data_IF_964349187677
#
_entry.id   IF_964349187677
#
_cell.length_a   1.000
_cell.length_b   1.000
_cell.length_c   1.000
_cell.angle_alpha   90.00
_cell.angle_beta   90.00
_cell.angle_gamma   90.00
#
_symmetry.space_group_name_H-M   'P 1'
#
loop_
_entity.id
_entity.type
_entity.pdbx_description
1 polymer ?
#
# COMPACT_ATOMS: atom_id res chain seq x y z
N UNK A 1 50.58 69.06 15.95
CA UNK A 1 50.46 67.64 16.96
C UNK A 1 48.92 67.50 16.37
N UNK A 2 48.47 67.52 15.32
CA UNK A 2 47.48 67.21 14.67
C UNK A 2 46.96 66.59 13.77
N UNK A 3 47.88 66.28 12.80
CA UNK A 3 48.08 65.44 11.17
C UNK A 3 48.20 64.05 11.32
N UNK A 4 49.20 63.60 12.77
CA UNK A 4 49.20 62.52 13.02
C UNK A 4 47.85 61.47 13.34
N UNK A 5 47.05 61.76 13.99
CA UNK A 5 45.56 61.18 14.39
C UNK A 5 44.76 60.65 13.24
N UNK A 6 44.79 61.79 12.20
CA UNK A 6 43.73 61.71 11.00
C UNK A 6 44.12 60.22 10.04
N UNK A 7 45.67 59.94 10.30
CA UNK A 7 45.90 58.66 9.47
C UNK A 7 45.63 57.10 9.69
N UNK A 8 45.66 57.13 11.56
CA UNK A 8 45.71 55.91 12.08
C UNK A 8 44.11 55.67 12.08
N UNK A 9 43.51 56.90 12.03
CA UNK A 9 41.90 56.27 12.21
C UNK A 9 40.84 55.92 10.92
N UNK A 10 41.57 56.66 10.11
CA UNK A 10 41.63 56.23 8.23
C UNK A 10 41.56 54.65 7.65
N UNK A 11 43.04 54.73 8.33
CA UNK A 11 43.55 52.63 8.43
C UNK A 11 43.08 51.96 8.95
N UNK A 12 42.63 52.63 10.02
CA UNK A 12 41.34 50.90 10.87
C UNK A 12 40.34 50.92 10.26
N UNK A 13 39.83 52.25 10.24
CA UNK A 13 38.07 52.21 9.19
C UNK A 13 38.57 51.24 8.10
N UNK A 14 39.22 51.22 7.57
CA UNK A 14 39.18 50.34 5.98
C UNK A 14 39.78 48.80 6.15
N UNK A 15 40.25 48.43 7.44
CA UNK A 15 41.04 46.98 7.87
C UNK A 15 39.59 46.89 8.13
N UNK A 16 38.79 47.42 8.93
CA UNK A 16 37.44 46.83 9.43
C UNK A 16 36.60 46.31 8.44
N UNK A 17 36.17 47.72 7.72
CA UNK A 17 35.26 47.43 6.16
C UNK A 17 35.43 46.33 5.80
N UNK A 18 36.76 46.01 4.86
CA UNK A 18 36.97 44.55 4.20
C UNK A 18 36.79 43.54 5.14
N UNK A 19 37.24 43.38 6.22
CA UNK A 19 36.68 42.58 7.22
C UNK A 19 35.12 42.14 6.91
N UNK A 20 34.78 43.02 7.40
CA UNK A 20 33.24 42.41 7.26
C UNK A 20 32.50 42.22 6.37
N UNK A 21 33.46 42.94 5.09
CA UNK A 21 32.57 42.71 3.47
C UNK A 21 33.37 41.08 3.19
N UNK A 22 34.72 40.65 4.06
CA UNK A 22 35.08 39.41 3.82
C UNK A 22 34.07 38.58 4.07
N UNK A 23 33.50 38.62 5.52
CA UNK A 23 33.01 37.88 6.30
C UNK A 23 31.65 37.70 5.77
N UNK A 24 30.72 38.59 5.14
CA UNK A 24 29.67 38.75 4.29
C UNK A 24 29.42 37.98 3.02
N UNK A 25 30.55 37.72 2.54
CA UNK A 25 30.07 37.04 0.84
C UNK A 25 31.01 35.17 1.66
N UNK A 26 31.81 35.30 2.94
CA UNK A 26 31.61 34.35 3.27
C UNK A 26 30.46 33.25 3.97
N UNK A 27 29.74 34.54 4.47
CA UNK A 27 28.26 34.00 5.10
C UNK A 27 27.01 33.55 3.65
N UNK A 28 27.41 34.36 3.01
CA UNK A 28 26.29 34.69 1.59
C UNK A 28 26.64 33.62 0.95
N UNK A 29 28.08 32.75 0.67
CA UNK A 29 28.50 31.67 -0.17
C UNK A 29 28.20 30.18 1.14
N UNK A 30 28.32 30.27 2.19
CA UNK A 30 27.74 29.52 3.27
C UNK A 30 26.37 29.11 2.70
N UNK A 31 25.14 30.63 3.22
CA UNK A 31 23.82 30.56 2.82
C UNK A 31 23.45 29.61 1.70
N UNK A 32 24.71 30.22 0.46
CA UNK A 32 24.17 29.30 -0.96
C UNK A 32 24.34 28.04 -0.97
N UNK A 33 25.53 27.58 -0.45
CA UNK A 33 25.39 26.15 -0.43
C UNK A 33 24.00 25.20 0.53
N UNK A 34 23.46 25.73 0.93
CA UNK A 34 22.68 25.48 2.19
C UNK A 34 20.93 25.39 0.89
N UNK A 35 20.99 26.29 -0.22
CA UNK A 35 19.88 26.48 -0.61
C UNK A 35 19.84 25.68 -1.91
N UNK A 36 21.02 24.88 -2.08
CA UNK A 36 21.30 23.50 -2.89
C UNK A 36 21.44 22.36 -2.23
N UNK A 37 20.37 22.17 -1.66
CA UNK A 37 19.62 20.46 -1.78
C UNK A 37 19.12 20.36 -2.51
N UNK A 38 19.70 19.44 -3.39
CA UNK A 38 19.21 18.39 -4.60
C UNK A 38 17.87 18.39 -4.52
N UNK A 39 16.69 18.95 -4.68
CA UNK A 39 15.15 18.41 -4.46
C UNK A 39 15.58 16.84 -5.40
N UNK A 40 15.76 15.64 -3.84
CA UNK A 40 15.82 14.05 -4.42
C UNK A 40 14.49 14.04 -5.08
N UNK A 41 14.54 14.12 -6.74
CA UNK A 41 13.05 13.54 -7.46
C UNK A 41 13.05 12.11 -6.37
N UNK A 42 11.88 11.80 -5.85
CA UNK A 42 11.01 10.82 -5.54
C UNK A 42 11.74 9.90 -6.28
N UNK A 43 12.31 8.31 -5.82
CA UNK A 43 12.67 7.46 -7.33
C UNK A 43 11.16 6.82 -7.14
N UNK A 44 10.60 6.98 -6.79
CA UNK A 44 8.77 6.10 -6.90
C UNK A 44 8.07 7.12 -6.88
N UNK A 45 6.77 6.46 -7.40
CA UNK A 45 5.68 7.30 -7.18
C UNK A 45 4.58 5.60 -6.88
N UNK A 46 3.49 6.22 -6.04
CA UNK A 46 2.63 5.39 -5.46
C UNK A 46 1.22 5.79 -5.54
N UNK A 47 0.02 5.12 -6.29
CA UNK A 47 -1.30 5.40 -5.88
C UNK A 47 -1.76 4.26 -5.65
N UNK A 48 -2.49 4.53 -4.31
CA UNK A 48 -3.38 3.10 -3.53
C UNK A 48 -4.63 4.35 -3.29
N UNK A 49 -5.50 3.51 -3.61
CA UNK A 49 -7.23 3.93 -3.23
C UNK A 49 -6.91 4.34 -1.42
N UNK A 50 -6.24 4.00 -0.30
CA UNK A 50 -6.48 4.45 0.99
C UNK A 50 -4.78 5.18 1.47
N UNK A 51 -5.06 6.28 2.43
CA UNK A 51 -3.50 6.25 2.87
C UNK A 51 -3.09 5.67 3.70
N UNK A 52 -4.11 4.46 3.98
CA UNK A 52 -2.65 3.42 4.95
C UNK A 52 -2.19 2.71 3.95
N UNK A 53 -2.27 2.14 3.01
CA UNK A 53 -2.14 1.44 2.56
C UNK A 53 -0.88 2.12 1.18
N UNK A 54 -1.01 3.19 1.14
CA UNK A 54 -0.20 4.32 0.70
C UNK A 54 1.13 4.95 1.31
N UNK A 55 0.90 4.79 2.90
CA UNK A 55 2.18 5.40 3.56
C UNK A 55 2.48 3.48 3.95
N UNK A 56 2.17 2.24 3.50
CA UNK A 56 2.63 1.11 3.85
C UNK A 56 3.56 0.98 3.09
N UNK A 57 3.15 1.50 1.54
CA UNK A 57 3.88 1.24 0.27
C UNK A 57 5.32 2.54 0.36
N UNK A 58 5.41 3.00 0.58
CA UNK A 58 6.32 4.58 1.57
C UNK A 58 7.38 3.82 2.06
N UNK A 59 6.82 3.21 3.49
CA UNK A 59 7.66 2.47 4.26
C UNK A 59 8.57 1.68 3.76
N UNK A 60 7.93 1.01 3.22
CA UNK A 60 8.64 -0.57 2.52
C UNK A 60 9.36 -0.29 1.89
N UNK A 61 9.39 0.53 0.28
CA UNK A 61 10.69 1.24 -0.11
C UNK A 61 11.56 1.93 0.48
N UNK A 62 11.10 2.86 1.46
CA UNK A 62 12.18 3.36 2.30
C UNK A 62 13.22 2.26 3.27
N UNK A 63 12.22 1.05 3.43
CA UNK A 63 13.40 0.00 4.05
C UNK A 63 13.94 -0.96 3.25
N UNK A 64 14.20 -0.55 1.85
CA UNK A 64 14.66 -1.34 0.88
C UNK A 64 14.42 -1.76 0.00
N UNK A 65 12.81 -2.43 0.42
CA UNK A 65 12.05 -3.38 -0.35
C UNK A 65 11.62 -2.79 -2.05
N UNK A 66 11.77 -3.14 -2.59
CA UNK A 66 10.88 -3.06 -4.01
C UNK A 66 9.46 -2.73 -4.73
N UNK A 67 8.78 -2.86 -5.60
CA UNK A 67 7.94 -2.17 -5.78
C UNK A 67 7.21 -3.61 -5.81
N UNK A 68 7.21 -4.97 -5.74
CA UNK A 68 6.48 -5.87 -5.70
C UNK A 68 6.40 -6.09 -4.17
N UNK A 69 7.25 -5.48 -3.06
CA UNK A 69 7.13 -5.62 -1.87
C UNK A 69 6.22 -5.04 -1.64
N UNK A 70 6.57 -3.84 -2.08
CA UNK A 70 5.59 -2.39 -1.43
C UNK A 70 4.09 -2.90 -2.20
N UNK A 71 3.71 -3.29 -3.18
CA UNK A 71 2.33 -3.72 -3.56
C UNK A 71 1.72 -5.32 -2.69
N UNK A 72 2.38 -6.29 -2.54
CA UNK A 72 2.35 -7.16 -1.36
C UNK A 72 1.68 -6.45 -0.11
N UNK A 73 2.68 -5.41 0.06
CA UNK A 73 2.38 -5.06 1.60
C UNK A 73 1.22 -4.60 1.70
N UNK A 74 1.15 -3.56 0.85
CA UNK A 74 0.07 -2.85 0.28
C UNK A 74 -1.50 -3.58 0.37
N UNK A 75 -1.53 -4.71 -0.59
CA UNK A 75 -2.34 -5.96 -0.77
C UNK A 75 -3.01 -6.21 0.67
N UNK A 76 -2.03 -6.59 1.49
CA UNK A 76 -2.52 -6.96 3.04
C UNK A 76 -3.04 -5.91 3.65
N UNK A 77 -2.71 -4.72 3.42
CA UNK A 77 -3.11 -3.78 4.11
C UNK A 77 -4.48 -3.45 3.77
N UNK A 78 -4.64 -2.90 2.56
CA UNK A 78 -5.92 -2.59 2.00
C UNK A 78 -6.84 -4.05 2.15
N UNK A 79 -6.90 -5.20 2.69
CA UNK A 79 -8.06 -6.35 2.81
C UNK A 79 -8.07 -6.27 4.36
N UNK A 80 -7.52 -5.08 5.33
CA UNK A 80 -8.01 -4.45 6.82
C UNK A 80 -8.54 -3.64 6.52
N UNK A 81 -7.87 -2.39 6.18
CA UNK A 81 -8.34 -1.00 6.04
C UNK A 81 -9.56 -0.41 4.70
N UNK A 82 -9.72 -1.27 3.81
CA UNK A 82 -10.57 -1.16 2.53
C UNK A 82 -10.99 -2.38 2.13
N UNK A 83 -11.87 -3.44 3.01
CA UNK A 83 -12.69 -4.45 2.82
C UNK A 83 -13.79 -4.48 1.60
N UNK A 84 -14.01 -3.39 1.06
CA UNK A 84 -14.72 -3.30 0.14
C UNK A 84 -14.32 -4.01 -1.25
N UNK A 85 -12.87 -3.91 -1.62
CA UNK A 85 -12.33 -4.58 -2.78
C UNK A 85 -11.20 -5.10 -2.32
N UNK A 86 -9.93 -4.86 -1.16
CA UNK A 86 -8.93 -5.42 -0.30
C UNK A 86 -9.41 -6.92 0.09
N UNK A 87 -8.72 -7.84 -0.24
CA UNK A 87 -9.26 -9.31 0.15
C UNK A 87 -7.84 -10.45 0.42
N UNK A 88 -8.42 -10.94 1.65
CA UNK A 88 -7.42 -12.29 1.52
C UNK A 88 -8.39 -13.40 1.08
N UNK A 89 -9.57 -13.61 0.76
CA UNK A 89 -10.81 -14.52 0.55
C UNK A 89 -11.02 -14.63 -1.10
N UNK A 90 -10.47 -13.58 -1.75
CA UNK A 90 -10.69 -13.28 -3.11
C UNK A 90 -9.70 -13.63 -3.93
N UNK A 91 -9.48 -12.94 -5.20
CA UNK A 91 -7.93 -13.02 -6.12
C UNK A 91 -7.83 -11.66 -6.60
N UNK A 92 -7.18 -12.08 -7.87
CA UNK A 92 -6.85 -10.97 -9.00
C UNK A 92 -5.71 -11.15 -9.82
N UNK A 93 -5.29 -9.80 -10.01
CA UNK A 93 -3.96 -10.10 -11.31
C UNK A 93 -2.80 -8.92 -11.23
N UNK A 94 -1.67 -9.36 -11.53
CA UNK A 94 -1.03 -8.18 -11.26
C UNK A 94 -0.03 -8.28 -12.50
N UNK A 95 0.16 -7.01 -13.14
CA UNK A 95 1.10 -6.75 -14.13
C UNK A 95 2.25 -5.89 -13.56
N UNK A 96 3.66 -6.53 -14.18
CA UNK A 96 4.91 -6.13 -12.90
C UNK A 96 5.67 -6.39 -14.71
N UNK A 97 6.17 -4.69 -14.76
CA UNK A 97 7.58 -4.56 -15.81
C UNK A 97 8.74 -4.58 -15.06
N UNK A 98 9.74 -5.43 -15.27
CA UNK A 98 11.08 -5.32 -14.91
C UNK A 98 12.38 -4.63 -15.85
N UNK A 99 12.50 -3.33 -15.14
CA UNK A 99 13.97 -2.90 -16.24
C UNK A 99 15.26 -3.55 -16.12
N UNK A 100 15.19 -3.84 -17.09
CA UNK A 100 17.11 -4.52 -17.60
C UNK A 100 17.93 -4.03 -16.50
N UNK A 101 18.37 -2.93 -15.71
CA UNK A 101 18.85 -3.13 -14.65
C UNK A 101 18.06 -3.84 -13.31
N UNK A 102 17.16 -4.47 -13.32
CA UNK A 102 16.36 -4.99 -12.09
C UNK A 102 17.35 -6.47 -11.97
N UNK A 103 18.19 -6.46 -10.36
CA UNK A 103 19.21 -7.38 -10.49
C UNK A 103 18.06 -8.91 -10.07
N UNK A 104 16.91 -8.91 -11.03
CA UNK A 104 15.96 -10.22 -10.49
C UNK A 104 15.73 -10.52 -12.37
N UNK A 105 16.51 -11.87 -12.00
CA UNK A 105 15.50 -12.95 -13.13
C UNK A 105 15.04 -13.84 -12.60
N UNK A 106 13.43 -13.82 -12.78
CA UNK A 106 13.02 -15.15 -12.00
C UNK A 106 12.86 -16.27 -12.58
N UNK A 107 13.42 -17.14 -11.83
CA UNK A 107 13.66 -18.09 -12.59
C UNK A 107 11.98 -19.19 -13.01
N UNK A 108 11.93 -19.16 -14.43
CA UNK A 108 10.75 -20.42 -13.83
C UNK A 108 9.46 -19.67 -14.20
N UNK A 109 9.15 -18.05 -14.64
CA UNK A 109 8.68 -17.16 -15.31
C UNK A 109 8.73 -16.94 -16.91
N UNK A 110 7.79 -17.20 -17.09
CA UNK A 110 7.57 -16.41 -18.77
C UNK A 110 7.14 -15.42 -18.95
N UNK A 111 7.80 -14.45 -19.59
CA UNK A 111 7.52 -13.23 -20.11
C UNK A 111 6.10 -13.37 -20.80
N UNK A 112 5.17 -11.78 -20.01
CA UNK A 112 4.33 -11.57 -21.46
C UNK A 112 4.49 -11.50 -22.29
N UNK A 113 3.85 -12.06 -23.27
CA UNK A 113 4.04 -11.82 -24.87
C UNK A 113 4.88 -11.88 -25.48
N UNK A 114 5.85 -10.58 -26.97
CA UNK A 114 7.23 -10.57 -26.46
C UNK A 114 8.02 -9.88 -26.29
N UNK A 115 7.57 -8.94 -25.03
CA UNK A 115 8.55 -8.10 -24.35
C UNK A 115 9.19 -9.39 -22.89
N UNK A 116 10.11 -9.19 -23.29
CA UNK A 116 10.67 -10.11 -21.83
C UNK A 116 11.01 -9.67 -21.10
N UNK A 117 10.80 -8.15 -20.35
CA UNK A 117 10.46 -7.56 -19.23
C UNK A 117 8.60 -7.31 -18.53
N UNK A 118 8.24 -7.40 -19.53
CA UNK A 118 6.88 -7.91 -19.14
C UNK A 118 5.89 -9.14 -18.47
N UNK A 119 5.80 -8.95 -16.87
CA UNK A 119 5.33 -10.32 -17.06
C UNK A 119 3.44 -9.79 -16.06
N UNK A 120 3.08 -10.72 -16.49
CA UNK A 120 1.67 -11.31 -15.70
C UNK A 120 1.17 -12.43 -15.13
N UNK A 121 0.97 -11.98 -13.48
CA UNK A 121 0.01 -12.96 -12.63
C UNK A 121 -0.98 -13.44 -12.47
N UNK A 122 -1.66 -14.24 -13.03
CA UNK A 122 -3.27 -14.66 -13.30
C UNK A 122 -3.57 -15.17 -11.67
N UNK A 123 -4.30 -14.92 -10.48
CA UNK A 123 -4.28 -15.30 -9.26
C UNK A 123 -6.32 -15.17 -8.93
N UNK A 124 -6.55 -14.90 -9.76
CA UNK A 124 -8.05 -15.09 -9.93
C UNK A 124 -8.74 -16.16 -9.36
N UNK A 125 -9.93 -15.82 -8.33
CA UNK A 125 -10.53 -16.96 -8.10
C UNK A 125 -11.03 -18.05 -9.08
N UNK A 126 -11.13 -19.81 -8.79
CA UNK A 126 -11.30 -20.73 -9.13
C UNK A 126 -12.81 -20.92 -9.29
N UNK A 127 -13.57 -21.49 -9.89
CA UNK A 127 -15.01 -22.37 -9.53
C UNK A 127 -14.42 -23.30 -8.64
N UNK A 128 -15.51 -23.54 -7.45
CA UNK A 128 -15.10 -24.99 -6.61
C UNK A 128 -15.03 -26.32 -7.45
N UNK A 129 -14.44 -27.27 -6.81
CA UNK A 129 -14.51 -28.64 -7.80
C UNK A 129 -16.25 -29.39 -8.25
N UNK A 130 -16.72 -28.46 -6.76
CA UNK A 130 -18.47 -29.04 -7.04
C UNK A 130 -19.19 -28.27 -7.59
N UNK A 131 -18.73 -27.40 -8.38
CA UNK A 131 -19.42 -26.48 -9.51
C UNK A 131 -20.03 -27.06 -10.75
N UNK A 132 -21.30 -26.34 -10.72
CA UNK A 132 -22.12 -27.09 -12.00
C UNK A 132 -23.05 -26.34 -12.44
N UNK A 133 -23.16 -26.68 -13.83
CA UNK A 133 -23.83 -25.38 -14.80
C UNK A 133 -25.19 -25.16 -14.13
N UNK A 134 -25.60 -26.06 -12.94
CA UNK A 134 -26.91 -25.60 -12.72
C UNK A 134 -27.00 -25.74 -11.10
N UNK A 135 -26.15 -24.90 -10.36
CA UNK A 135 -26.04 -24.81 -9.15
C UNK A 135 -26.75 -23.52 -8.89
N UNK A 136 -27.05 -22.54 -9.72
CA UNK A 136 -27.42 -21.14 -9.38
C UNK A 136 -29.21 -21.25 -9.54
N UNK A 137 -29.58 -22.32 -10.33
CA UNK A 137 -30.77 -22.86 -10.93
C UNK A 137 -31.65 -22.98 -9.84
N UNK A 138 -33.42 -23.25 -9.70
CA UNK A 138 -34.46 -24.12 -8.81
C UNK A 138 -34.60 -25.52 -10.07
N UNK A 139 -35.57 -26.42 -9.41
CA UNK A 139 -35.57 -27.34 -9.86
C UNK A 139 -36.55 -26.88 -11.23
N UNK A 140 -36.80 -26.03 -11.28
CA UNK A 140 -37.75 -25.60 -13.04
C UNK A 140 -36.88 -24.58 -13.51
N UNK A 141 -35.47 -25.14 -13.20
CA UNK A 141 -34.66 -24.51 -14.11
C UNK A 141 -34.64 -23.14 -14.19
N UNK A 142 -35.26 -21.79 -13.11
CA UNK A 142 -35.30 -20.60 -13.21
C UNK A 142 -33.96 -20.04 -12.09
N UNK A 143 -33.22 -18.99 -12.10
CA UNK A 143 -32.45 -18.41 -11.96
C UNK A 143 -33.07 -18.16 -10.49
N UNK A 144 -32.53 -18.96 -9.49
CA UNK A 144 -32.19 -18.11 -7.85
C UNK A 144 -31.79 -16.99 -7.78
N UNK A 145 -32.57 -15.98 -7.79
CA UNK A 145 -31.93 -14.36 -7.12
C UNK A 145 -31.45 -14.60 -6.18
N UNK A 146 -30.21 -13.73 -6.40
CA UNK A 146 -29.03 -13.61 -5.49
C UNK A 146 -28.10 -14.66 -5.25
N UNK A 147 -28.33 -15.85 -5.77
CA UNK A 147 -27.51 -17.23 -5.04
C UNK A 147 -26.06 -17.26 -5.57
N UNK A 148 -26.00 -16.50 -6.66
CA UNK A 148 -24.90 -16.18 -7.20
C UNK A 148 -23.51 -14.92 -7.01
N UNK A 149 -24.26 -14.35 -5.58
CA UNK A 149 -23.80 -12.99 -5.59
C UNK A 149 -24.33 -13.15 -3.70
N UNK A 150 -24.45 -13.64 -3.14
CA UNK A 150 -24.61 -13.51 -1.63
C UNK A 150 -24.81 -15.15 -1.16
N UNK A 151 -24.08 -15.44 -0.44
CA UNK A 151 -24.09 -16.41 0.39
C UNK A 151 -23.01 -17.65 0.18
N UNK A 152 -22.69 -18.83 0.61
CA UNK A 152 -21.53 -19.76 0.56
C UNK A 152 -21.67 -20.12 -0.75
N UNK A 153 -22.35 -20.42 -1.65
CA UNK A 153 -22.53 -20.94 -2.86
C UNK A 153 -21.88 -19.82 -3.74
N UNK A 154 -21.88 -18.55 -3.60
CA UNK A 154 -21.29 -17.33 -4.57
C UNK A 154 -20.04 -17.59 -4.33
N UNK A 155 -19.22 -18.24 -3.58
CA UNK A 155 -18.08 -17.93 -3.11
C UNK A 155 -16.64 -18.70 -3.96
N UNK A 156 -15.86 -18.36 -4.80
CA UNK A 156 -15.10 -18.57 -5.40
C UNK A 156 -13.66 -19.64 -4.36
N UNK A 157 -13.06 -20.33 -4.82
CA UNK A 157 -11.90 -21.18 -4.53
C UNK A 157 -10.89 -19.63 -4.34
N UNK A 158 -9.98 -19.09 -3.50
CA UNK A 158 -9.42 -17.63 -3.10
C UNK A 158 -8.31 -18.20 -3.88
N UNK A 159 -7.55 -16.85 -4.84
CA UNK A 159 -6.40 -16.94 -5.26
C UNK A 159 -5.32 -16.01 -4.54
N UNK A 160 -5.87 -14.85 -3.74
CA UNK A 160 -5.11 -13.64 -3.35
C UNK A 160 -3.81 -14.03 -2.81
N UNK A 161 -3.92 -14.80 -1.54
CA UNK A 161 -3.09 -15.43 -0.54
C UNK A 161 -1.63 -16.09 -1.11
N UNK A 162 -1.65 -16.69 -1.92
CA UNK A 162 -1.39 -17.60 -3.31
C UNK A 162 -0.39 -16.45 -4.14
N UNK A 163 -1.41 -15.85 -5.06
CA UNK A 163 -0.71 -15.10 -5.82
C UNK A 163 0.27 -13.95 -4.98
N UNK A 164 -0.07 -13.40 -4.46
CA UNK A 164 0.92 -12.20 -3.65
C UNK A 164 2.41 -13.57 -3.36
N UNK A 165 1.94 -14.73 -2.43
CA UNK A 165 2.95 -15.16 -2.36
C UNK A 165 4.14 -15.69 -3.75
N UNK A 166 3.41 -16.02 -4.48
CA UNK A 166 4.09 -16.00 -5.89
C UNK A 166 4.58 -14.98 -6.61
N UNK A 167 4.36 -13.94 -6.25
CA UNK A 167 4.95 -12.34 -6.51
C UNK A 167 6.03 -12.05 -5.68
N UNK A 168 5.58 -12.50 -4.48
CA UNK A 168 6.80 -12.06 -3.46
C UNK A 168 8.33 -13.16 -3.88
N UNK A 169 8.09 -15.02 -4.24
CA UNK A 169 8.65 -15.68 -3.66
C UNK A 169 9.77 -15.57 -4.89
N UNK A 170 9.05 -14.51 -6.45
CA UNK A 170 9.78 -14.49 -7.69
C UNK A 170 10.24 -12.67 -7.66
N UNK A 171 10.14 -11.88 -6.80
CA UNK A 171 10.41 -10.48 -7.50
C UNK A 171 10.49 -9.74 -6.31
N UNK A 172 10.06 -10.80 -4.57
CA UNK A 172 10.48 -9.89 -3.42
C UNK A 172 11.93 -10.00 -3.31
N UNK A 173 11.63 -8.85 -1.89
CA UNK A 173 13.10 -9.07 -1.48
C UNK A 173 13.49 -9.00 -0.14
N UNK A 174 12.47 -8.64 0.66
CA UNK A 174 11.81 -8.37 1.96
C UNK A 174 11.73 -9.35 2.56
N UNK A 175 11.74 -10.14 3.64
CA UNK A 175 11.36 -11.25 4.23
C UNK A 175 9.70 -11.19 3.98
N UNK A 176 9.37 -12.34 4.22
CA UNK A 176 7.27 -12.26 3.61
C UNK A 176 7.01 -11.95 4.92
N UNK A 177 6.96 -12.33 6.49
CA UNK A 177 6.57 -11.65 7.45
C UNK A 177 6.68 -10.50 7.68
N UNK A 178 7.72 -9.74 7.03
CA UNK A 178 8.03 -8.40 7.69
C UNK A 178 7.20 -7.64 6.54
N UNK A 179 6.45 -7.97 5.37
CA UNK A 179 5.26 -7.20 4.58
C UNK A 179 4.40 -7.49 5.23
N UNK A 180 3.88 -8.15 5.54
CA UNK A 180 2.69 -8.96 6.53
C UNK A 180 2.50 -7.66 7.76
N UNK A 181 3.52 -7.13 8.46
CA UNK A 181 3.47 -7.03 9.46
C UNK A 181 2.57 -5.82 9.74
N UNK A 182 2.43 -4.50 8.86
CA UNK A 182 1.62 -3.39 8.67
C UNK A 182 0.08 -3.92 9.27
N UNK A 183 0.03 -5.07 8.00
CA UNK A 183 -1.48 -5.09 7.80
C UNK A 183 -2.13 -5.98 9.57
N UNK A 184 -1.25 -6.72 10.22
CA UNK A 184 -1.45 -7.41 11.25
C UNK A 184 -1.60 -6.28 12.64
N UNK A 185 -0.69 -4.96 12.54
CA UNK A 185 -0.86 -4.06 13.03
C UNK A 185 -1.84 -3.58 13.14
N UNK A 186 -2.11 -3.44 11.98
CA UNK A 186 -3.60 -2.30 11.95
C UNK A 186 -4.88 -3.54 12.39
N UNK A 187 -4.93 -4.33 11.73
CA UNK A 187 -5.92 -5.83 12.43
C UNK A 187 -5.75 -5.63 13.45
N UNK A 188 -4.83 -5.52 14.64
CA UNK A 188 -4.99 -5.94 15.89
C UNK A 188 -5.06 -4.60 16.70
N UNK A 189 -3.99 -3.81 16.28
CA UNK A 189 -4.34 -2.67 17.04
C UNK A 189 -5.48 -0.94 16.88
N UNK A 190 -5.99 -1.28 15.65
CA UNK A 190 -7.01 -0.85 14.81
C UNK A 190 -6.38 0.52 13.91
N UNK A 191 -7.57 1.00 12.72
CA UNK A 191 -7.10 1.92 12.71
C UNK A 191 -8.39 2.93 13.01
N UNK A 192 -8.04 4.45 12.49
CA UNK A 192 -9.80 5.30 12.55
C UNK A 192 -9.91 5.34 11.27
N UNK A 193 -11.56 4.71 11.88
CA UNK A 193 -12.43 5.16 10.22
C UNK A 193 -12.18 6.11 9.78
N UNK A 194 -12.11 6.01 8.39
CA UNK A 194 -12.49 7.05 7.44
C UNK A 194 -14.02 7.64 7.31
N UNK A 195 -14.56 8.54 6.73
CA UNK A 195 -16.26 8.62 6.57
C UNK A 195 -16.96 8.02 5.21
N UNK A 196 -15.96 7.61 4.28
CA UNK A 196 -15.87 7.06 3.45
C UNK A 196 -16.43 5.37 3.43
N UNK A 197 -15.72 4.73 4.19
CA UNK A 197 -15.41 3.29 5.23
C UNK A 197 -17.21 2.78 5.33
N UNK A 198 -17.49 4.28 6.29
CA UNK A 198 -19.03 4.12 6.86
C UNK A 198 -20.13 4.31 6.07
N UNK A 199 -20.08 4.82 4.81
CA UNK A 199 -20.87 4.94 3.56
C UNK A 199 -21.38 3.78 3.00
N UNK A 200 -19.77 3.61 2.77
CA UNK A 200 -19.85 1.98 1.67
C UNK A 200 -20.29 0.92 2.81
N UNK A 201 -20.05 0.79 4.17
CA UNK A 201 -20.77 -0.01 5.04
C UNK A 201 -22.37 0.17 5.20
N UNK A 202 -22.70 1.31 4.84
CA UNK A 202 -23.96 1.33 4.85
C UNK A 202 -24.98 0.77 3.82
N UNK A 203 -24.52 1.15 2.69
CA UNK A 203 -24.38 0.75 1.41
C UNK A 203 -24.98 -0.74 1.26
N UNK A 204 -23.81 -1.68 1.71
CA UNK A 204 -23.63 -2.79 1.84
C UNK A 204 -24.83 -3.38 2.92
N UNK A 205 -24.96 -2.98 3.89
CA UNK A 205 -25.48 -3.37 5.19
C UNK A 205 -26.89 -3.22 4.24
N UNK A 206 -27.53 -1.78 3.67
CA UNK A 206 -28.80 -1.76 3.13
C UNK A 206 -29.15 -3.13 2.24
N UNK A 207 -28.11 -3.23 1.38
CA UNK A 207 -28.46 -4.22 0.26
C UNK A 207 -28.13 -6.04 0.74
N UNK A 208 -27.57 -5.98 1.43
CA UNK A 208 -27.45 -7.34 2.17
C UNK A 208 -28.96 -7.73 3.39
N UNK A 209 -29.47 -6.68 3.56
CA UNK A 209 -29.95 -6.89 5.19
C UNK A 209 -31.16 -7.66 4.07
N UNK A 210 -31.99 -7.60 3.73
CA UNK A 210 -33.30 -8.69 3.25
C UNK A 210 -33.18 -10.23 2.50
N UNK A 211 -31.50 -10.11 2.03
CA UNK A 211 -30.71 -11.26 1.01
C UNK A 211 -30.28 -12.18 1.78
N UNK A 212 -29.94 -12.48 2.52
CA UNK A 212 -29.61 -13.48 3.38
C UNK A 212 -29.49 -13.28 4.56
N UNK A 213 -30.14 -14.03 5.38
CA UNK A 213 -30.33 -13.94 6.98
C UNK A 213 -28.75 -14.52 7.60
N UNK A 214 -27.95 -15.42 6.96
CA UNK A 214 -27.59 -16.50 7.49
C UNK A 214 -25.77 -15.44 7.13
N UNK A 215 -25.50 -14.42 6.77
CA UNK A 215 -24.71 -13.84 6.76
C UNK A 215 -24.14 -12.67 8.12
N UNK A 216 -22.63 -13.16 8.33
CA UNK A 216 -22.51 -12.54 9.69
C UNK A 216 -21.71 -10.99 9.53
N UNK A 217 -22.05 -10.47 8.30
CA UNK A 217 -21.58 -9.33 8.22
C UNK A 217 -22.03 -7.95 9.19
N UNK A 218 -22.67 -8.48 10.06
CA UNK A 218 -23.25 -7.23 10.66
C UNK A 218 -21.85 -7.55 12.03
N UNK A 219 -22.01 -8.73 12.35
CA UNK A 219 -21.05 -9.24 13.37
C UNK A 219 -19.59 -8.87 13.41
N UNK A 220 -19.52 -8.72 12.15
CA UNK A 220 -17.81 -7.87 11.86
C UNK A 220 -17.74 -6.25 11.37
N UNK A 221 -18.77 -6.01 11.11
CA UNK A 221 -18.56 -4.53 10.40
C UNK A 221 -19.85 -3.83 10.98
N UNK A 222 -20.32 -4.25 12.37
CA UNK A 222 -21.00 -2.97 13.02
C UNK A 222 -20.59 -2.17 13.91
N UNK A 223 -19.07 -2.45 14.21
CA UNK A 223 -18.37 -1.68 14.46
C UNK A 223 -17.56 -0.36 13.92
N UNK A 224 -17.66 -0.43 12.26
CA UNK A 224 -17.53 0.43 11.45
C UNK A 224 -17.85 1.83 11.32
N UNK A 225 -17.73 2.91 12.50
CA UNK A 225 -18.22 4.66 12.83
C UNK A 225 -16.80 5.68 12.31
N UNK A 226 -17.27 6.48 12.02
CA UNK A 226 -16.30 7.49 11.78
C UNK A 226 -15.83 7.80 12.93
N UNK A 227 -14.54 8.41 12.53
CA UNK A 227 -13.06 8.83 13.44
C UNK A 227 -13.04 7.47 15.08
N UNK A 228 -14.10 6.15 14.73
CA UNK A 228 -13.54 5.79 15.63
C UNK A 228 -12.57 4.36 15.71
N UNK A 229 -11.74 4.02 16.64
CA UNK A 229 -10.83 3.25 16.12
C UNK A 229 -11.49 1.51 16.28
N UNK A 230 -11.20 0.85 14.93
CA UNK A 230 -12.00 -0.46 14.58
C UNK A 230 -10.79 -1.43 14.67
N UNK A 231 -11.07 -2.63 15.19
CA UNK A 231 -10.01 -3.67 15.24
C UNK A 231 -10.67 -5.02 14.73
N UNK A 232 -9.93 -5.54 14.18
CA UNK A 232 -10.33 -6.74 13.83
C UNK A 232 -9.33 -8.15 14.45
N UNK A 233 -10.00 -8.58 15.31
CA UNK A 233 -8.53 -9.35 15.91
C UNK A 233 -8.64 -10.98 15.18
N UNK A 234 -9.90 -11.58 14.81
CA UNK A 234 -9.57 -12.78 14.20
C UNK A 234 -8.82 -12.57 12.86
N UNK A 235 -9.08 -11.45 12.09
CA UNK A 235 -8.46 -11.38 10.80
C UNK A 235 -6.96 -11.31 11.20
N UNK A 236 -6.65 -10.77 12.20
CA UNK A 236 -4.92 -10.18 12.37
C UNK A 236 -4.74 -11.80 13.19
N UNK A 237 -5.44 -12.48 13.57
CA UNK A 237 -4.57 -13.91 13.93
C UNK A 237 -4.46 -14.60 12.79
N UNK A 238 -5.48 -14.59 11.33
CA UNK A 238 -5.10 -14.99 10.12
C UNK A 238 -3.57 -14.41 9.49
N UNK A 239 -3.93 -13.30 9.71
CA UNK A 239 -2.55 -12.47 9.07
C UNK A 239 -1.16 -13.00 9.55
N UNK A 240 -1.57 -13.08 11.00
CA UNK A 240 -0.50 -14.03 11.60
C UNK A 240 -0.22 -15.53 10.41
N UNK A 241 -0.90 -16.12 10.93
CA UNK A 241 -0.77 -17.82 10.39
C UNK A 241 0.30 -17.64 8.93
N UNK A 242 -0.27 -16.71 8.28
CA UNK A 242 -0.40 -16.23 6.68
C UNK A 242 1.39 -15.66 6.97
N UNK A 243 1.84 -15.18 7.62
CA UNK A 243 2.86 -14.52 7.85
C UNK A 243 4.24 -15.77 8.28
N UNK A 244 3.72 -16.59 8.93
CA UNK A 244 4.28 -17.90 9.75
C UNK A 244 4.25 -19.10 8.44
#
# INVERSE_FOLDING_TARGET
MNRFFSTATAFANRFVERGTQSLRLVIFGWLLVWIVLPAQASNAAIAMPDAFSAETAEKILQQGGNAVDAAVASAFVLAVTYPEAGNIGGGGFMTLYASETARFQPQGVQPAGTDKHAYFLDYREKAPKAASANMYLDDNRKVIPYRSLIGYQASGVPGTVMGLWMAHQRFGSLPWSQLLQPAIDYAQNGFMVPPELVTTRKWYQHWVADKSKDLNFNQYFSGLKTNHLFKQPELASTLKRIAE
#
